data_IF_921066437932
#
_entry.id   IF_921066437932
#
_cell.length_a   1.000
_cell.length_b   1.000
_cell.length_c   1.000
_cell.angle_alpha   90.00
_cell.angle_beta   90.00
_cell.angle_gamma   90.00
#
_symmetry.space_group_name_H-M   'P 1'
#
loop_
_entity.id
_entity.type
_entity.pdbx_description
1 polymer ?
#
# COMPACT_ATOMS: atom_id res chain seq x y z
N UNK A 1 -7.59 -21.63 13.58
CA UNK A 1 -7.61 -20.30 14.88
C UNK A 1 -7.92 -21.44 15.85
N UNK A 2 -7.09 -21.12 17.05
CA UNK A 2 -7.13 -22.69 18.00
C UNK A 2 -7.87 -21.90 19.50
N UNK A 3 -8.71 -21.15 19.22
CA UNK A 3 -9.59 -19.92 20.39
C UNK A 3 -8.34 -19.31 21.08
N UNK A 4 -8.76 -19.31 22.53
CA UNK A 4 -8.59 -18.14 23.18
C UNK A 4 -7.11 -18.37 23.73
N UNK A 5 -6.41 -19.77 24.01
CA UNK A 5 -5.48 -19.89 24.10
C UNK A 5 -4.65 -20.54 23.56
N UNK A 6 -4.70 -20.36 22.16
CA UNK A 6 -3.98 -21.20 20.99
C UNK A 6 -4.71 -20.17 20.14
N UNK A 7 -3.88 -19.12 19.79
CA UNK A 7 -4.04 -18.06 19.02
C UNK A 7 -3.91 -18.38 17.84
N UNK A 8 -2.85 -18.60 16.54
CA UNK A 8 -2.60 -19.47 15.12
C UNK A 8 -1.57 -20.79 15.95
N UNK A 9 -2.56 -21.69 15.71
CA UNK A 9 -2.06 -22.98 15.88
C UNK A 9 -1.35 -23.41 14.52
N UNK A 10 -1.76 -22.91 12.79
CA UNK A 10 -0.90 -23.37 12.03
C UNK A 10 -1.08 -22.10 11.15
N UNK A 11 -0.21 -22.04 9.83
CA UNK A 11 -0.34 -20.70 8.85
C UNK A 11 0.15 -21.43 7.91
N UNK A 12 -0.01 -21.58 6.53
CA UNK A 12 0.34 -21.25 4.92
C UNK A 12 -0.43 -20.44 4.54
N UNK A 13 0.82 -20.05 3.64
CA UNK A 13 0.77 -18.67 3.31
C UNK A 13 1.36 -19.12 1.38
N UNK A 14 0.66 -18.50 0.05
CA UNK A 14 1.89 -18.60 -1.25
C UNK A 14 1.64 -17.53 -1.60
N UNK A 15 2.70 -16.99 -2.05
CA UNK A 15 2.82 -15.66 -3.03
C UNK A 15 2.91 -16.28 -4.56
N UNK A 16 1.95 -15.54 -4.90
CA UNK A 16 1.92 -15.71 -6.51
C UNK A 16 2.00 -14.08 -7.18
N UNK A 17 2.91 -14.63 -8.38
CA UNK A 17 2.65 -13.36 -9.19
C UNK A 17 1.94 -13.31 -10.66
N UNK A 18 0.60 -12.60 -10.64
CA UNK A 18 -0.43 -11.89 -11.49
C UNK A 18 0.47 -11.57 -12.58
N UNK A 19 -0.09 -12.79 -13.73
CA UNK A 19 0.41 -12.31 -15.22
C UNK A 19 0.25 -11.03 -15.66
N UNK A 20 1.51 -10.57 -16.44
CA UNK A 20 1.21 -9.08 -16.91
C UNK A 20 0.16 -8.93 -17.84
N UNK A 21 -0.09 -9.68 -18.31
CA UNK A 21 -0.91 -10.10 -19.36
C UNK A 21 -2.94 -9.33 -18.96
N UNK A 22 -3.10 -9.93 -17.67
CA UNK A 22 -4.37 -9.89 -16.31
C UNK A 22 -4.25 -8.69 -16.33
N UNK A 23 -3.13 -7.80 -16.00
CA UNK A 23 -3.20 -6.17 -15.69
C UNK A 23 -3.26 -5.60 -16.22
N UNK A 24 -3.56 -6.37 -17.74
CA UNK A 24 -4.55 -4.96 -18.92
C UNK A 24 -5.63 -5.82 -19.37
N UNK A 25 -6.20 -6.84 -19.07
CA UNK A 25 -7.70 -7.99 -19.26
C UNK A 25 -8.47 -7.27 -18.76
N UNK A 26 -9.39 -8.35 -19.01
CA UNK A 26 -10.96 -7.87 -18.23
C UNK A 26 -11.00 -8.46 -16.74
N UNK A 27 -11.69 -7.88 -16.23
CA UNK A 27 -11.94 -8.17 -14.41
C UNK A 27 -12.72 -9.75 -14.02
N UNK A 28 -12.87 -9.83 -15.39
CA UNK A 28 -13.20 -11.49 -14.95
C UNK A 28 -12.09 -12.59 -15.86
N UNK A 29 -10.87 -12.11 -16.19
CA UNK A 29 -9.61 -13.10 -16.42
C UNK A 29 -8.83 -12.97 -15.10
N UNK A 30 -9.13 -11.69 -13.97
CA UNK A 30 -8.20 -11.71 -13.44
C UNK A 30 -8.74 -12.24 -11.99
N UNK A 31 -10.18 -12.07 -11.68
CA UNK A 31 -10.66 -12.73 -10.55
C UNK A 31 -10.63 -14.02 -10.49
N UNK A 32 -10.83 -14.71 -12.12
CA UNK A 32 -10.72 -16.40 -12.24
C UNK A 32 -9.25 -16.65 -11.89
N UNK A 33 -8.12 -15.86 -12.39
CA UNK A 33 -6.87 -16.50 -12.11
C UNK A 33 -6.81 -16.90 -10.67
N UNK A 34 -7.04 -15.39 -9.46
CA UNK A 34 -7.22 -15.48 -8.34
C UNK A 34 -7.89 -16.87 -7.37
N UNK A 35 -8.94 -16.98 -8.26
CA UNK A 35 -10.27 -18.37 -7.78
C UNK A 35 -9.59 -19.23 -7.94
N UNK A 36 -8.82 -19.98 -8.89
CA UNK A 36 -8.36 -20.84 -9.66
C UNK A 36 -6.86 -20.87 -8.85
N UNK A 37 -6.47 -19.98 -8.52
CA UNK A 37 -5.09 -20.14 -7.19
C UNK A 37 -5.44 -20.38 -5.73
N UNK A 38 -6.19 -19.74 -5.77
CA UNK A 38 -7.04 -19.89 -4.29
C UNK A 38 -7.59 -21.15 -3.96
N UNK A 39 -8.65 -22.06 -5.32
CA UNK A 39 -8.79 -23.08 -5.28
C UNK A 39 -7.56 -24.48 -5.57
N UNK A 40 -6.06 -24.33 -6.01
CA UNK A 40 -5.56 -24.41 -5.96
C UNK A 40 -4.33 -24.92 -4.86
N UNK A 41 -4.41 -23.47 -3.86
CA UNK A 41 -3.53 -23.25 -2.65
C UNK A 41 -4.65 -24.67 -1.59
N UNK A 42 -6.12 -24.00 -1.51
CA UNK A 42 -7.07 -24.72 -0.71
C UNK A 42 -6.44 -26.44 -1.05
N UNK A 43 -6.33 -27.00 -1.96
CA UNK A 43 -6.38 -28.41 -2.09
C UNK A 43 -4.97 -29.15 -1.73
N UNK A 44 -3.72 -28.10 -1.98
CA UNK A 44 -2.80 -28.39 -0.92
C UNK A 44 -2.95 -28.66 0.71
N UNK A 45 -3.77 -28.19 1.14
CA UNK A 45 -3.74 -28.24 2.31
C UNK A 45 -4.22 -29.48 3.39
N UNK A 46 -2.87 -29.66 4.46
CA UNK A 46 -3.30 -30.87 4.97
C UNK A 46 -4.16 -31.47 5.93
N UNK A 47 -4.37 -32.66 6.73
CA UNK A 47 -5.63 -32.82 7.38
C UNK A 47 -5.96 -31.66 8.43
N UNK A 48 -4.99 -31.08 9.05
CA UNK A 48 -5.06 -30.05 10.62
C UNK A 48 -6.01 -29.18 9.62
N UNK A 49 -6.12 -28.67 8.74
CA UNK A 49 -6.82 -27.29 8.28
C UNK A 49 -8.38 -27.58 7.52
N UNK A 50 -8.49 -28.87 7.66
CA UNK A 50 -10.11 -29.53 7.28
C UNK A 50 -11.28 -29.52 8.64
N UNK A 51 -10.71 -28.97 9.44
CA UNK A 51 -11.50 -28.46 10.57
C UNK A 51 -11.91 -27.25 10.75
N UNK A 52 -13.84 -27.05 9.78
CA UNK A 52 -14.43 -26.60 9.47
C UNK A 52 -15.92 -26.43 10.28
N UNK A 53 -16.12 -25.27 10.31
CA UNK A 53 -17.80 -25.25 10.84
C UNK A 53 -18.80 -25.94 9.80
N UNK A 54 -19.38 -27.60 9.74
CA UNK A 54 -20.19 -27.73 8.89
C UNK A 54 -21.46 -27.54 8.85
N UNK A 55 -21.64 -26.77 7.92
CA UNK A 55 -23.47 -26.50 8.22
C UNK A 55 -24.32 -27.34 6.85
N UNK A 56 -25.00 -27.76 6.97
CA UNK A 56 -25.71 -28.70 5.98
C UNK A 56 -25.22 -30.12 5.44
N UNK A 57 -23.79 -30.34 6.38
CA UNK A 57 -23.01 -31.49 5.91
C UNK A 57 -21.99 -30.95 4.66
N UNK A 58 -21.93 -29.51 4.42
CA UNK A 58 -20.85 -29.04 3.82
C UNK A 58 -20.24 -27.76 4.39
N UNK A 59 -18.43 -28.28 4.44
CA UNK A 59 -17.57 -26.84 4.85
C UNK A 59 -17.68 -25.79 4.13
N UNK A 60 -18.02 -24.64 4.86
CA UNK A 60 -18.53 -23.51 4.44
C UNK A 60 -16.95 -22.82 4.55
N UNK A 61 -16.17 -22.33 3.66
CA UNK A 61 -14.67 -21.71 3.78
C UNK A 61 -15.02 -20.38 3.79
N UNK A 62 -14.72 -19.41 5.26
CA UNK A 62 -14.82 -17.99 4.91
C UNK A 62 -13.32 -17.25 5.15
N UNK A 63 -13.56 -16.31 3.68
CA UNK A 63 -12.16 -15.69 3.64
C UNK A 63 -12.37 -13.99 3.40
N UNK A 64 -11.45 -13.46 4.32
CA UNK A 64 -10.85 -12.17 4.33
C UNK A 64 -10.70 -11.47 3.01
N UNK A 65 -11.23 -10.76 2.46
CA UNK A 65 -10.38 -10.47 1.39
C UNK A 65 -9.94 -9.27 1.35
N UNK A 66 -8.48 -8.73 1.38
CA UNK A 66 -7.92 -7.40 1.77
C UNK A 66 -7.60 -6.68 0.10
N UNK A 67 -7.50 -5.46 0.13
CA UNK A 67 -7.40 -4.76 -1.57
C UNK A 67 -6.89 -3.28 -1.11
N UNK A 68 -5.86 -3.24 -1.01
CA UNK A 68 -5.10 -2.18 -1.24
C UNK A 68 -5.47 -1.29 -2.44
N UNK A 69 -6.41 -1.61 -3.62
CA UNK A 69 -6.82 -0.49 -3.92
C UNK A 69 -7.97 0.51 -3.70
N UNK A 70 -8.29 1.67 -4.31
CA UNK A 70 -9.37 3.20 -4.14
C UNK A 70 -10.78 1.96 -4.28
N UNK A 71 -11.37 2.21 -2.87
CA UNK A 71 -12.86 1.10 -2.94
C UNK A 71 -13.89 1.91 -2.21
N UNK A 72 -14.94 2.42 -2.58
CA UNK A 72 -16.00 3.06 -1.87
C UNK A 72 -16.58 1.56 -1.16
N UNK A 73 -16.14 1.61 0.46
CA UNK A 73 -16.98 0.25 0.81
C UNK A 73 -18.44 0.61 1.20
N UNK A 74 -19.45 0.05 1.64
CA UNK A 74 -20.55 0.04 1.73
C UNK A 74 -21.18 -0.86 2.67
N UNK A 75 -20.83 -1.83 2.90
CA UNK A 75 -21.05 -2.48 3.81
C UNK A 75 -19.45 -3.23 4.37
N UNK A 76 -19.42 -4.53 5.09
CA UNK A 76 -18.28 -5.48 5.81
C UNK A 76 -17.88 -6.57 4.72
N UNK A 77 -18.50 -6.34 3.56
CA UNK A 77 -18.73 -7.37 3.05
C UNK A 77 -19.08 -7.06 1.13
N UNK A 78 -19.03 -5.61 1.09
CA UNK A 78 -19.26 -4.98 -0.57
C UNK A 78 -18.50 -3.77 -0.50
N UNK A 79 -17.63 -3.85 -1.77
CA UNK A 79 -16.67 -2.61 -2.18
C UNK A 79 -16.74 -2.18 -3.59
N UNK A 80 -16.95 -0.77 -3.74
CA UNK A 80 -17.24 -0.35 -5.09
C UNK A 80 -15.38 0.02 -5.54
N UNK A 81 -14.95 -0.64 -6.57
CA UNK A 81 -13.97 -0.04 -7.03
C UNK A 81 -13.55 1.42 -7.93
N UNK A 82 -13.27 2.19 -7.32
CA UNK A 82 -13.42 3.52 -7.60
C UNK A 82 -12.21 3.68 -8.71
N UNK A 83 -10.57 3.02 -8.80
CA UNK A 83 -9.91 3.07 -9.68
C UNK A 83 -8.99 1.79 -9.77
N UNK A 84 -8.38 1.86 -10.52
CA UNK A 84 -7.25 0.84 -10.28
C UNK A 84 -5.87 1.80 -10.15
N UNK A 85 -4.83 1.19 -9.65
CA UNK A 85 -3.16 1.85 -9.33
C UNK A 85 -2.19 0.88 -9.59
N UNK A 86 -1.35 1.09 -9.41
CA UNK A 86 -0.18 0.36 -9.71
C UNK A 86 -0.07 -0.78 -10.92
N UNK A 87 -0.14 -0.02 -11.94
CA UNK A 87 -0.50 -0.13 -13.53
C UNK A 87 -1.03 -1.15 -14.02
N UNK A 88 -2.32 -1.39 -13.28
CA UNK A 88 -3.74 -2.22 -13.36
C UNK A 88 -4.64 -1.02 -14.30
N UNK A 89 -4.91 -1.83 -15.43
CA UNK A 89 -5.52 -1.04 -16.34
C UNK A 89 -7.02 -1.54 -17.08
N UNK A 90 -7.94 -2.54 -15.86
CA UNK A 90 -8.95 -2.66 -16.68
C UNK A 90 -10.07 -2.56 -16.06
N UNK A 91 -10.60 -1.78 -17.60
CA UNK A 91 -11.71 -0.66 -17.31
C UNK A 91 -13.08 -1.24 -17.31
N UNK A 92 -13.08 -2.75 -17.24
CA UNK A 92 -14.72 -3.14 -17.11
C UNK A 92 -14.73 -3.43 -15.44
N UNK A 93 -14.08 -3.41 -14.52
CA UNK A 93 -13.83 -3.19 -13.28
C UNK A 93 -14.19 -2.23 -12.61
N UNK A 94 -13.92 -0.81 -13.12
CA UNK A 94 -14.38 -0.05 -12.56
C UNK A 94 -15.87 0.14 -12.36
N UNK A 95 -15.94 0.78 -10.94
CA UNK A 95 -17.70 0.89 -10.61
C UNK A 95 -18.21 -0.28 -10.59
N UNK A 96 -17.43 -1.54 -10.11
CA UNK A 96 -18.19 -2.87 -10.02
C UNK A 96 -17.83 -3.04 -8.50
N UNK A 97 -18.65 -4.04 -8.14
CA UNK A 97 -18.62 -4.91 -6.57
C UNK A 97 -17.00 -5.67 -6.70
N UNK A 98 -15.84 -5.46 -5.90
CA UNK A 98 -14.92 -6.47 -6.02
C UNK A 98 -14.93 -8.04 -5.39
N UNK A 99 -15.92 -7.68 -4.59
CA UNK A 99 -16.06 -8.92 -3.38
C UNK A 99 -17.30 -9.88 -4.19
N UNK A 100 -18.43 -9.36 -5.11
CA UNK A 100 -19.07 -9.68 -5.90
C UNK A 100 -18.37 -10.57 -7.46
N UNK A 101 -17.29 -9.48 -7.68
CA UNK A 101 -16.58 -10.20 -8.66
C UNK A 101 -15.60 -11.60 -8.39
N UNK A 102 -15.08 -11.53 -6.95
CA UNK A 102 -14.11 -12.52 -6.69
C UNK A 102 -15.37 -13.50 -6.47
N UNK A 103 -16.31 -13.32 -5.54
CA UNK A 103 -17.18 -14.27 -5.36
C UNK A 103 -17.59 -15.01 -6.54
N UNK A 104 -18.74 -14.67 -7.66
CA UNK A 104 -18.28 -15.09 -8.60
C UNK A 104 -17.75 -15.83 -9.55
N UNK A 105 -16.20 -15.09 -9.48
CA UNK A 105 -15.37 -16.08 -9.55
C UNK A 105 -14.73 -17.72 -8.93
N UNK A 106 -14.95 -17.31 -7.59
CA UNK A 106 -14.73 -18.69 -7.00
C UNK A 106 -16.09 -19.39 -7.07
N UNK A 107 -17.39 -19.42 -7.19
CA UNK A 107 -18.84 -19.87 -7.30
C UNK A 107 -18.46 -20.40 -8.69
N UNK A 108 -17.91 -20.02 -10.14
CA UNK A 108 -17.92 -20.70 -11.17
C UNK A 108 -16.55 -21.79 -10.64
N UNK A 109 -15.82 -21.71 -10.09
CA UNK A 109 -14.83 -23.56 -9.42
C UNK A 109 -15.52 -24.23 -8.86
N UNK A 110 -15.82 -25.46 -9.37
CA UNK A 110 -16.31 -26.76 -8.76
C UNK A 110 -15.00 -27.39 -7.32
N UNK A 111 -16.34 -27.26 -6.39
CA UNK A 111 -15.86 -28.46 -5.35
C UNK A 111 -15.40 -27.74 -4.17
N UNK A 112 -15.56 -26.35 -3.89
CA UNK A 112 -14.96 -25.81 -2.96
C UNK A 112 -16.54 -24.40 -2.76
N UNK A 113 -17.03 -24.48 -1.60
CA UNK A 113 -17.62 -23.45 -1.07
C UNK A 113 -17.33 -22.02 -0.15
N UNK A 114 -16.59 -21.22 -0.84
CA UNK A 114 -16.02 -20.33 -0.27
C UNK A 114 -17.48 -19.00 -0.32
N UNK A 115 -16.97 -18.19 0.81
CA UNK A 115 -17.94 -17.05 1.28
C UNK A 115 -16.69 -15.99 1.62
N UNK A 116 -16.70 -14.80 0.43
CA UNK A 116 -16.32 -13.54 1.57
C UNK A 116 -17.06 -13.30 2.40
N UNK A 117 -16.10 -13.38 3.66
CA UNK A 117 -16.65 -13.03 4.95
C UNK A 117 -16.69 -11.68 5.46
N UNK A 118 -15.48 -10.72 4.77
CA UNK A 118 -15.11 -9.41 4.70
C UNK A 118 -13.96 -9.10 4.17
N UNK A 119 -14.53 -7.50 3.40
CA UNK A 119 -13.43 -6.85 2.91
C UNK A 119 -13.02 -6.14 3.69
N UNK A 120 -10.92 -5.94 3.85
CA UNK A 120 -10.51 -5.24 4.62
C UNK A 120 -9.49 -4.38 3.87
N UNK A 121 -9.04 -2.87 4.13
CA UNK A 121 -7.90 -2.58 3.62
C UNK A 121 -6.76 -3.13 4.62
N UNK A 122 -5.96 -2.82 4.10
CA UNK A 122 -4.14 -3.09 4.53
C UNK A 122 -4.13 -2.71 5.95
N UNK A 123 -4.56 -1.53 5.99
CA UNK A 123 -4.14 -1.19 7.21
C UNK A 123 -5.00 -1.06 8.74
N UNK A 124 -6.44 -1.37 7.93
CA UNK A 124 -7.22 -1.95 9.24
C UNK A 124 -6.93 -3.48 9.42
N UNK A 125 -6.75 -4.48 7.89
CA UNK A 125 -5.84 -5.69 8.71
C UNK A 125 -4.56 -6.05 9.31
N UNK A 126 -4.11 -4.81 9.37
CA UNK A 126 -2.20 -4.41 9.99
C UNK A 126 -3.11 -4.05 11.39
N UNK A 127 -3.78 -3.37 11.91
CA UNK A 127 -4.38 -3.13 13.52
C UNK A 127 -5.16 -4.12 13.76
N UNK A 128 -6.34 -5.03 13.02
CA UNK A 128 -6.79 -5.93 13.26
C UNK A 128 -5.94 -7.46 13.41
N UNK A 129 -4.61 -7.65 13.06
CA UNK A 129 -3.81 -8.25 13.08
C UNK A 129 -2.41 -8.27 14.20
N UNK A 130 -2.39 -7.07 14.27
CA UNK A 130 -1.93 -6.55 15.71
C UNK A 130 -2.59 -6.80 16.86
N UNK A 131 -3.74 -6.05 16.83
CA UNK A 131 -4.93 -6.73 18.43
C UNK A 131 -5.02 -7.70 18.57
N UNK A 132 -5.28 -8.87 17.54
CA UNK A 132 -5.03 -9.89 17.74
C UNK A 132 -4.30 -10.64 18.37
N UNK A 133 -2.69 -10.23 18.23
CA UNK A 133 -1.97 -10.50 19.44
C UNK A 133 -1.23 -9.21 20.79
N UNK A 134 -1.88 -8.18 20.89
CA UNK A 134 -1.47 -7.78 21.70
C UNK A 134 -2.92 -7.11 21.65
N UNK A 135 -4.22 -6.86 22.49
CA UNK A 135 -5.18 -5.88 23.32
C UNK A 135 -5.00 -4.67 23.54
N UNK A 136 -3.72 -4.07 23.37
CA UNK A 136 -3.58 -2.66 23.67
C UNK A 136 -3.36 -2.22 22.49
N UNK A 137 -2.98 -2.80 21.09
CA UNK A 137 -2.78 -2.03 19.78
C UNK A 137 -4.16 -1.57 19.28
N UNK A 138 -4.09 0.11 18.95
CA UNK A 138 -4.95 0.81 18.85
C UNK A 138 -5.12 1.52 17.50
N UNK A 139 -3.76 1.56 16.84
CA UNK A 139 -3.43 2.14 15.70
C UNK A 139 -2.86 1.30 14.77
N UNK A 140 -3.03 1.43 13.38
CA UNK A 140 -2.17 0.31 12.64
C UNK A 140 -1.87 1.31 11.50
N UNK A 141 -0.29 1.72 11.19
CA UNK A 141 0.01 2.14 10.19
C UNK A 141 0.94 1.53 9.19
N UNK A 142 0.47 1.71 7.97
CA UNK A 142 1.31 1.54 7.06
C UNK A 142 2.02 2.45 6.70
N UNK A 143 3.73 2.32 6.41
CA UNK A 143 4.60 3.04 5.65
C UNK A 143 5.02 2.13 4.70
N UNK A 144 4.56 2.48 3.57
CA UNK A 144 4.79 1.70 2.29
C UNK A 144 5.12 2.81 1.05
N UNK A 145 4.85 1.78 0.11
CA UNK A 145 4.59 2.64 -1.22
C UNK A 145 3.93 4.30 -1.19
N UNK A 146 2.95 3.77 -0.66
CA UNK A 146 1.59 4.73 -0.10
C UNK A 146 1.93 4.78 1.67
N UNK A 147 1.19 5.40 2.06
CA UNK A 147 0.84 5.75 3.49
C UNK A 147 -0.29 6.24 3.97
N UNK A 148 -0.48 5.04 5.28
CA UNK A 148 -1.69 5.27 5.76
C UNK A 148 -1.81 4.74 7.64
N UNK A 149 -3.04 5.56 7.60
CA UNK A 149 -3.23 4.94 9.33
C UNK A 149 -4.79 4.89 9.77
N UNK A 150 -5.02 3.78 10.12
CA UNK A 150 -6.28 3.93 11.26
C UNK A 150 -6.15 3.78 13.02
N UNK A 151 -7.53 4.09 13.86
CA UNK A 151 -6.93 3.82 14.73
C UNK A 151 -8.73 3.65 15.83
N UNK A 152 -8.59 2.98 16.69
CA UNK A 152 -9.86 2.70 17.47
C UNK A 152 -10.11 4.17 18.04
N UNK A 153 -11.61 4.25 17.59
CA UNK A 153 -11.97 5.59 18.20
C UNK A 153 -12.40 4.83 19.56
N UNK A 154 -12.29 6.33 20.53
CA UNK A 154 -13.57 5.79 21.68
C UNK A 154 -14.46 6.63 22.66
N UNK A 155 -14.30 7.84 21.52
CA UNK A 155 -15.12 8.86 21.88
C UNK A 155 -15.87 9.03 20.99
N UNK A 156 -16.51 8.34 19.80
CA UNK A 156 -17.12 8.56 18.93
C UNK A 156 -19.16 8.84 19.39
N UNK A 157 -20.02 9.86 18.98
CA UNK A 157 -20.98 9.98 19.84
C UNK A 157 -21.56 8.71 18.78
N UNK A 158 -23.58 8.20 19.55
CA UNK A 158 -23.91 7.02 18.96
C UNK A 158 -24.41 7.47 17.79
N UNK A 159 -24.35 8.36 17.27
CA UNK A 159 -25.26 8.86 15.69
C UNK A 159 -24.20 9.86 15.22
N UNK A 160 -23.47 9.28 13.99
CA UNK A 160 -22.60 9.72 13.24
C UNK A 160 -23.44 10.27 11.98
N UNK A 161 -23.19 11.44 11.54
CA UNK A 161 -23.72 11.76 10.40
C UNK A 161 -22.33 11.64 9.13
N UNK A 162 -22.42 11.11 8.50
CA UNK A 162 -21.12 10.60 7.37
C UNK A 162 -20.96 11.97 6.04
N UNK A 163 -20.10 12.19 5.77
CA UNK A 163 -20.16 12.91 4.86
C UNK A 163 -21.20 12.88 3.75
N UNK A 164 -21.60 12.03 3.38
CA UNK A 164 -22.77 11.74 2.02
C UNK A 164 -24.22 12.26 3.31
N UNK A 165 -24.50 12.30 4.11
CA UNK A 165 -25.60 13.14 5.01
C UNK A 165 -26.42 11.55 5.47
N UNK A 166 -25.82 10.45 5.45
CA UNK A 166 -26.20 9.23 5.87
C UNK A 166 -25.83 8.87 7.81
N UNK A 167 -27.12 8.96 8.32
CA UNK A 167 -26.91 8.62 9.87
C UNK A 167 -26.35 7.32 9.94
N UNK A 168 -25.56 7.34 10.84
CA UNK A 168 -24.82 6.11 11.45
C UNK A 168 -24.96 5.69 12.65
N UNK A 169 -25.50 4.83 13.14
CA UNK A 169 -25.78 4.66 14.53
C UNK A 169 -24.44 3.69 14.95
N UNK A 170 -23.40 4.01 16.20
CA UNK A 170 -22.57 3.01 16.18
C UNK A 170 -23.27 2.39 17.55
N UNK A 171 -23.04 0.70 17.68
CA UNK A 171 -23.59 0.33 18.59
C UNK A 171 -22.90 0.74 20.25
N UNK A 172 -23.42 0.47 21.62
CA UNK A 172 -22.51 0.96 22.67
C UNK A 172 -21.06 0.20 23.36
N UNK A 173 -21.23 -1.28 22.71
CA UNK A 173 -20.70 -2.29 22.91
C UNK A 173 -19.35 -2.50 21.64
N UNK A 174 -18.98 -1.52 20.59
CA UNK A 174 -18.67 -1.85 19.44
C UNK A 174 -17.26 -0.97 19.49
N UNK A 175 -15.92 -1.61 19.39
CA UNK A 175 -14.62 -0.26 18.74
C UNK A 175 -15.09 -0.05 17.35
N UNK A 176 -15.16 1.12 17.32
CA UNK A 176 -15.09 1.80 15.91
C UNK A 176 -13.80 1.76 15.44
N UNK A 177 -13.60 1.80 14.57
CA UNK A 177 -12.16 1.94 13.68
C UNK A 177 -12.92 2.72 12.68
N UNK A 178 -11.66 3.76 12.50
CA UNK A 178 -11.28 5.17 12.27
C UNK A 178 -10.65 4.97 11.00
N UNK A 179 -11.00 4.34 9.52
CA UNK A 179 -9.77 4.30 8.13
C UNK A 179 -9.33 6.06 8.29
N UNK A 180 -8.39 6.46 8.27
CA UNK A 180 -8.22 7.94 8.32
C UNK A 180 -7.82 8.87 6.60
N UNK A 181 -7.72 7.52 5.87
CA UNK A 181 -6.87 8.01 4.30
C UNK A 181 -6.20 9.58 4.50
N UNK A 182 -5.35 9.51 5.47
CA UNK A 182 -4.23 10.28 6.14
C UNK A 182 -3.50 11.36 4.42
N UNK A 183 -2.92 10.30 3.81
CA UNK A 183 -2.31 10.82 2.59
C UNK A 183 -2.55 11.91 2.10
N UNK A 184 -4.19 12.33 2.42
CA UNK A 184 -4.51 13.76 1.83
C UNK A 184 -4.54 14.82 3.12
N UNK A 185 -4.48 14.44 3.78
CA UNK A 185 -3.95 15.32 5.09
C UNK A 185 -3.19 16.28 4.35
N UNK A 186 -3.51 17.67 4.29
CA UNK A 186 -2.68 18.24 4.18
C UNK A 186 -3.45 20.39 4.82
N UNK A 187 -2.06 20.77 5.41
CA UNK A 187 -1.92 21.74 6.58
C UNK A 187 -0.89 22.63 6.15
N UNK A 188 -1.42 24.00 6.14
CA UNK A 188 -0.32 25.39 5.47
C UNK A 188 1.04 24.95 7.07
N UNK A 189 1.16 24.03 8.27
CA UNK A 189 1.94 23.71 8.97
C UNK A 189 2.77 22.41 8.62
N UNK A 190 2.40 22.00 7.16
CA UNK A 190 3.19 20.89 6.88
C UNK A 190 4.72 21.70 6.51
N UNK A 191 5.83 21.24 6.36
CA UNK A 191 7.62 21.72 6.47
C UNK A 191 7.18 22.05 4.61
N UNK A 192 6.66 22.04 3.51
CA UNK A 192 6.81 22.06 1.98
C UNK A 192 7.88 22.93 1.58
N UNK A 193 8.73 22.40 0.77
CA UNK A 193 9.99 22.92 -0.01
C UNK A 193 9.20 23.04 -1.58
N UNK A 194 9.96 23.87 -1.82
CA UNK A 194 9.69 24.07 -3.51
C UNK A 194 9.82 22.82 -4.32
N UNK A 195 10.15 21.90 -3.86
CA UNK A 195 10.65 20.52 -4.57
C UNK A 195 9.26 19.67 -4.36
N UNK A 196 9.00 20.16 -2.97
CA UNK A 196 6.99 19.14 -3.21
C UNK A 196 6.34 19.66 -4.11
N UNK A 197 5.97 21.00 -3.91
CA UNK A 197 4.81 21.90 -4.39
C UNK A 197 5.84 21.81 -6.16
N UNK A 198 7.02 21.57 -6.46
CA UNK A 198 6.78 20.95 -7.95
C UNK A 198 6.51 19.62 -8.26
N UNK A 199 6.74 18.85 -7.50
CA UNK A 199 6.55 17.65 -7.22
C UNK A 199 4.94 17.32 -7.48
N UNK A 200 4.38 17.79 -6.78
CA UNK A 200 2.71 17.87 -6.32
C UNK A 200 2.15 18.32 -7.89
N UNK A 201 2.43 19.61 -8.52
CA UNK A 201 2.13 20.57 -9.54
C UNK A 201 2.66 19.11 -10.70
N UNK A 202 3.56 18.60 -10.98
CA UNK A 202 3.79 17.60 -12.03
C UNK A 202 3.08 16.33 -11.94
N UNK A 203 2.29 15.97 -10.86
CA UNK A 203 2.18 14.92 -10.81
C UNK A 203 0.58 14.78 -11.38
N UNK A 204 0.39 13.36 -10.97
CA UNK A 204 -1.29 12.80 -11.63
C UNK A 204 -2.45 13.73 -11.08
N UNK A 205 -2.14 13.75 -10.08
CA UNK A 205 -2.88 14.62 -8.92
C UNK A 205 -2.73 16.14 -8.54
N UNK A 206 -2.50 16.67 -8.86
CA UNK A 206 -2.20 18.01 -8.15
C UNK A 206 -3.32 18.53 -7.25
N UNK A 207 -2.36 18.84 -6.13
CA UNK A 207 -3.51 19.65 -4.64
C UNK A 207 -4.04 18.18 -4.05
N UNK A 208 -4.00 17.25 -4.32
CA UNK A 208 -4.16 16.28 -3.68
C UNK A 208 -3.08 15.31 -3.59
N UNK A 209 -3.46 13.97 -2.03
CA UNK A 209 -2.46 13.48 -1.63
C UNK A 209 -1.33 13.84 -1.05
N UNK A 210 -1.29 15.36 -0.77
CA UNK A 210 -0.01 15.82 -0.30
C UNK A 210 1.03 14.74 0.83
N UNK A 211 0.52 14.73 1.91
CA UNK A 211 1.05 14.07 2.78
C UNK A 211 1.87 12.84 2.52
N UNK A 212 0.92 11.94 1.79
CA UNK A 212 1.64 11.11 1.14
C UNK A 212 2.44 11.52 0.16
N UNK A 213 2.52 12.33 -1.03
CA UNK A 213 3.65 12.42 -1.56
C UNK A 213 4.92 13.22 -0.64
N UNK A 214 4.78 13.38 0.25
CA UNK A 214 6.05 13.74 1.04
C UNK A 214 6.57 12.59 1.98
N UNK A 215 5.62 11.88 2.65
CA UNK A 215 6.05 10.38 3.24
C UNK A 215 5.97 8.84 2.74
N UNK A 216 5.48 9.28 1.63
CA UNK A 216 5.38 7.48 0.97
C UNK A 216 6.46 7.53 0.54
N UNK A 217 7.00 6.06 0.42
CA UNK A 217 8.23 5.74 -0.29
C UNK A 217 8.24 5.41 -1.50
N UNK A 218 6.67 6.24 -2.55
CA UNK A 218 6.89 5.90 -4.10
C UNK A 218 7.86 7.40 -4.11
N UNK A 219 7.90 8.30 -3.28
CA UNK A 219 8.09 9.46 -3.49
C UNK A 219 9.24 10.00 -3.20
N UNK A 220 9.85 9.20 -2.12
CA UNK A 220 11.32 10.01 -1.64
C UNK A 220 12.22 9.77 -2.33
N UNK A 221 12.84 9.09 -3.15
CA UNK A 221 13.39 8.57 -4.46
C UNK A 221 13.60 10.02 -5.31
N UNK A 222 12.20 10.38 -5.62
CA UNK A 222 12.19 11.27 -6.44
C UNK A 222 12.15 13.00 -5.86
N UNK A 223 11.94 12.81 -3.94
CA UNK A 223 12.15 14.26 -4.10
C UNK A 223 13.72 14.26 -3.94
N UNK A 224 14.65 13.15 -3.71
CA UNK A 224 16.14 13.42 -3.59
C UNK A 224 16.79 13.07 -5.25
N UNK A 225 15.82 12.97 -5.98
CA UNK A 225 16.19 13.12 -7.69
C UNK A 225 15.92 14.71 -7.91
N UNK A 226 14.71 15.05 -7.89
CA UNK A 226 14.68 16.63 -7.89
C UNK A 226 15.85 18.10 -7.41
N UNK A 227 16.28 17.16 -5.73
CA UNK A 227 17.52 18.03 -5.45
C UNK A 227 18.35 17.96 -6.06
N UNK A 228 19.21 16.61 -6.47
CA UNK A 228 20.22 16.27 -7.17
C UNK A 228 20.54 16.72 -8.50
N UNK A 229 19.12 16.74 -9.41
CA UNK A 229 18.86 17.46 -10.58
C UNK A 229 18.99 19.04 -10.70
N UNK A 230 18.63 20.08 -9.24
CA UNK A 230 18.82 21.64 -8.63
C UNK A 230 20.60 21.47 -8.91
N UNK A 231 20.98 20.97 -7.62
CA UNK A 231 21.98 20.99 -7.99
C UNK A 231 22.94 20.83 -8.62
N UNK A 232 22.63 19.35 -9.95
CA UNK A 232 23.54 19.40 -11.09
C UNK A 232 23.50 20.86 -11.72
N UNK A 233 22.18 21.26 -11.89
CA UNK A 233 21.96 22.43 -12.61
C UNK A 233 22.75 23.95 -11.96
N UNK A 234 22.42 24.24 -10.82
CA UNK A 234 23.22 25.21 -9.91
C UNK A 234 24.45 25.26 -9.33
N UNK A 235 24.69 24.00 -9.17
CA UNK A 235 26.11 24.26 -8.42
C UNK A 235 26.96 23.06 -9.46
N UNK A 236 26.34 22.65 -10.98
CA UNK A 236 27.54 21.95 -11.34
C UNK A 236 27.85 20.39 -10.42
N UNK A 237 26.95 20.17 -9.66
CA UNK A 237 27.12 18.65 -9.11
C UNK A 237 27.56 18.14 -9.90
N UNK A 238 27.71 17.62 -10.85
CA UNK A 238 28.03 16.52 -11.95
C UNK A 238 28.81 16.89 -12.89
N UNK A 239 29.66 18.18 -12.95
CA UNK A 239 29.92 19.14 -14.21
C UNK A 239 29.17 20.07 -14.77
N UNK A 240 29.79 20.44 -15.64
CA UNK A 240 28.66 21.47 -16.70
C UNK A 240 27.43 21.14 -17.10
N UNK A 241 26.90 19.78 -17.21
CA UNK A 241 25.95 19.82 -17.54
C UNK A 241 24.85 18.78 -16.98
N UNK A 242 23.75 18.86 -16.74
CA UNK A 242 22.60 17.92 -16.04
C UNK A 242 22.59 16.57 -16.81
N UNK A 243 23.36 15.26 -16.15
CA UNK A 243 22.89 13.83 -16.49
C UNK A 243 21.99 13.81 -17.54
N UNK A 244 21.65 13.40 -18.18
CA UNK A 244 20.16 12.88 -18.99
C UNK A 244 19.47 11.80 -18.30
N UNK A 245 19.86 11.17 -17.27
CA UNK A 245 18.78 10.05 -16.95
C UNK A 245 18.53 10.70 -15.33
N UNK A 246 19.21 11.81 -14.95
CA UNK A 246 18.61 12.52 -13.92
C UNK A 246 17.23 13.31 -14.57
N UNK A 247 17.42 13.75 -15.15
CA UNK A 247 15.53 14.17 -15.59
C UNK A 247 14.63 13.29 -15.62
N UNK A 248 14.83 12.03 -15.98
CA UNK A 248 14.21 10.83 -15.87
C UNK A 248 12.91 10.70 -14.74
N UNK A 249 11.65 11.42 -14.26
CA UNK A 249 11.36 11.52 -13.25
C UNK A 249 10.82 9.54 -12.87
N UNK A 250 11.12 9.27 -11.22
CA UNK A 250 10.98 8.46 -10.47
C UNK A 250 11.98 7.07 -10.81
N UNK A 251 13.09 7.75 -11.46
CA UNK A 251 14.41 6.89 -12.05
C UNK A 251 15.11 6.48 -10.48
N UNK A 252 15.07 6.95 -9.54
CA UNK A 252 15.85 6.74 -8.14
C UNK A 252 14.68 6.67 -7.49
N UNK A 253 14.19 4.77 -7.06
CA UNK A 253 13.74 4.40 -6.46
C UNK A 253 14.02 4.54 -5.10
N UNK A 254 13.07 4.56 -3.81
CA UNK A 254 13.69 4.33 -2.32
C UNK A 254 14.40 3.11 -1.75
N UNK A 255 14.32 2.43 -2.36
CA UNK A 255 15.39 0.97 -2.38
C UNK A 255 16.75 1.79 -2.67
N UNK A 256 17.13 2.04 -3.60
CA UNK A 256 18.28 3.01 -4.18
C UNK A 256 18.74 3.52 -2.97
N UNK A 257 17.49 4.99 -2.93
CA UNK A 257 17.85 5.27 -1.63
C UNK A 257 18.37 5.28 -0.36
N UNK A 258 17.54 4.02 0.13
CA UNK A 258 17.93 3.17 1.12
C UNK A 258 19.38 2.75 1.23
N UNK A 259 19.86 2.33 0.15
CA UNK A 259 21.11 2.02 0.45
C UNK A 259 21.96 2.74 0.26
N UNK A 260 21.66 4.06 -0.12
CA UNK A 260 23.15 5.16 0.00
C UNK A 260 22.86 5.70 1.43
N UNK A 261 21.38 5.77 2.15
CA UNK A 261 21.21 6.08 3.20
C UNK A 261 21.93 4.89 4.49
N UNK A 262 21.99 3.85 4.22
CA UNK A 262 22.76 3.14 4.73
C UNK A 262 24.24 3.08 4.65
N UNK A 263 24.95 3.41 3.81
CA UNK A 263 26.93 4.09 3.51
C UNK A 263 26.97 4.17 4.17
N UNK A 264 27.91 3.94 5.42
CA UNK A 264 28.72 3.45 6.56
C UNK A 264 29.94 4.01 5.89
N UNK A 265 30.19 3.75 4.53
CA UNK A 265 31.91 3.19 4.13
C UNK A 265 32.30 4.54 3.93
N UNK A 266 33.69 4.88 4.17
CA UNK A 266 34.62 6.03 4.40
C UNK A 266 34.48 6.58 3.43
N UNK A 267 34.39 6.19 2.00
CA UNK A 267 34.74 6.69 0.23
C UNK A 267 33.09 7.00 -0.20
N UNK A 268 32.03 6.32 0.30
CA UNK A 268 30.58 6.37 -0.16
C UNK A 268 30.39 5.56 -1.11
N UNK A 269 30.85 4.26 -1.24
CA UNK A 269 31.76 3.48 -2.21
C UNK A 269 29.94 2.94 -2.94
N UNK A 270 29.33 2.77 -1.59
CA UNK A 270 27.69 2.63 -2.30
C UNK A 270 26.95 3.96 -2.90
N UNK A 271 27.23 4.66 -1.98
CA UNK A 271 26.63 5.81 -2.90
C UNK A 271 27.37 6.10 -4.31
N UNK A 272 28.23 6.28 -4.57
CA UNK A 272 29.27 6.47 -5.79
C UNK A 272 28.69 4.53 -6.93
N UNK A 273 28.17 3.81 -6.18
CA UNK A 273 27.80 2.74 -7.36
C UNK A 273 26.47 3.26 -7.47
N UNK A 274 25.46 3.41 -6.48
CA UNK A 274 23.96 3.39 -7.16
C UNK A 274 23.79 4.67 -8.60
N UNK A 275 24.72 6.33 -7.78
CA UNK A 275 24.59 7.15 -8.94
C UNK A 275 25.23 6.86 -10.08
N UNK A 276 26.40 5.60 -10.41
CA UNK A 276 26.89 5.10 -11.73
C UNK A 276 25.74 4.09 -12.17
N UNK A 277 24.79 2.91 -11.19
CA UNK A 277 23.96 2.45 -11.65
C UNK A 277 22.41 3.05 -12.35
N UNK A 278 22.29 3.69 -11.57
CA UNK A 278 20.78 4.49 -11.55
C UNK A 278 21.07 5.61 -12.74
N UNK A 279 22.24 6.63 -12.67
CA UNK A 279 22.36 8.02 -13.34
C UNK A 279 23.26 8.03 -14.44
N UNK A 280 24.38 6.57 -14.52
CA UNK A 280 25.42 6.91 -14.94
C UNK A 280 26.29 7.88 -15.05
N UNK A 281 27.15 8.80 -13.79
CA UNK A 281 27.44 9.66 -13.04
C UNK A 281 28.22 9.08 -11.56
N UNK A 282 29.58 9.64 -12.22
CA UNK A 282 30.31 9.38 -10.64
C UNK A 282 30.19 10.39 -9.48
N UNK A 283 30.39 9.76 -8.27
CA UNK A 283 30.43 10.90 -7.42
C UNK A 283 31.86 12.08 -7.46
N UNK A 284 31.09 13.13 -7.52
CA UNK A 284 32.20 14.17 -7.32
C UNK A 284 32.97 14.63 -6.13
N UNK A 285 33.74 15.87 -6.13
CA UNK A 285 34.43 16.25 -5.21
C UNK A 285 33.53 17.06 -4.10
N UNK A 286 32.42 16.49 -4.00
CA UNK A 286 31.37 16.78 -3.09
C UNK A 286 30.80 15.91 -2.29
N UNK A 287 31.51 14.84 -2.11
CA UNK A 287 30.35 13.70 -1.14
C UNK A 287 29.37 13.91 -0.27
N UNK A 288 30.47 14.72 1.11
CA UNK A 288 29.26 14.98 2.30
C UNK A 288 27.91 16.15 1.62
N UNK A 289 27.89 16.56 0.76
CA UNK A 289 26.86 17.17 0.65
C UNK A 289 25.81 16.14 0.00
N UNK A 290 26.00 15.07 -0.61
CA UNK A 290 25.04 14.20 -1.23
C UNK A 290 25.14 13.53 -0.09
N UNK A 291 25.50 13.16 0.95
CA UNK A 291 25.18 12.66 1.81
C UNK A 291 24.23 13.03 2.89
N UNK A 292 24.41 14.30 3.52
CA UNK A 292 23.61 15.20 3.81
C UNK A 292 22.24 15.23 3.06
N UNK A 293 21.95 15.22 2.14
CA UNK A 293 20.45 15.47 1.48
C UNK A 293 19.85 14.13 1.44
N UNK A 294 20.72 13.34 1.22
CA UNK A 294 20.19 11.52 1.64
C UNK A 294 19.33 11.68 3.13
N UNK A 295 20.21 12.08 4.16
CA UNK A 295 20.34 11.93 5.54
C UNK A 295 18.69 13.19 5.98
N UNK A 296 18.92 14.58 5.08
CA UNK A 296 18.11 15.33 5.18
C UNK A 296 16.41 14.67 4.81
N UNK A 297 16.61 14.15 3.50
CA UNK A 297 15.27 13.70 2.83
C UNK A 297 14.63 12.86 3.99
N UNK A 298 15.51 11.81 4.70
CA UNK A 298 15.25 10.58 5.88
C UNK A 298 14.38 11.25 6.85
N UNK A 299 14.54 12.77 7.43
CA UNK A 299 14.19 13.38 8.92
C UNK A 299 12.86 13.55 8.05
N UNK A 300 12.30 13.45 7.01
CA UNK A 300 10.69 13.54 6.31
C UNK A 300 9.80 12.00 7.14
N UNK A 301 10.22 11.06 7.59
CA UNK A 301 9.81 9.42 7.95
C UNK A 301 9.52 9.91 9.76
#
# INVERSE_FOLDING_TARGET
MGGPNARVIKQEYEVVAIPRALLLGTSEELFDFIAQRLISFIKLEGPEFQRGHNWNGHQIRELGLTISFPICQTSHNTGILIKWTEGFKIADGVGKDVVAMLQSAMDRQKGFQIRVAVLINDTVGTMAGGHYWNDDVMVGVILGTNTNACYVECNLPEDIQTKSGKMVNIPFYTLPVIYMEWGRFWSSHLPRTYIDEQLDNESVNPGDRGFEKMTGAMYLGEIVRRVLARMAQEANLFGDSVPTKLKQPFILLTLEMSKMHADESPDLRIVDKVLKDVFDVRMCMQPLKIQDIICDSSYTL
#
